data_IF_051354115214
#
_entry.id   IF_051354115214
#
_cell.length_a   1.000
_cell.length_b   1.000
_cell.length_c   1.000
_cell.angle_alpha   90.00
_cell.angle_beta   90.00
_cell.angle_gamma   90.00
#
_symmetry.space_group_name_H-M   'P 1'
#
loop_
_entity.id
_entity.type
_entity.pdbx_description
1 polymer ?
#
# COMPACT_ATOMS: atom_id res chain seq x y z
N UNK A 1 -15.89 -31.66 42.21
CA UNK A 1 -14.99 -32.64 42.67
C UNK A 1 -13.83 -32.88 41.62
N UNK A 2 -12.57 -32.62 41.53
CA UNK A 2 -11.53 -32.87 40.52
C UNK A 2 -11.68 -34.52 40.88
N UNK A 3 -11.63 -35.50 39.72
CA UNK A 3 -11.71 -37.09 39.81
C UNK A 3 -10.23 -36.78 40.43
N UNK A 4 -9.71 -37.86 41.52
CA UNK A 4 -8.14 -38.43 41.69
C UNK A 4 -8.00 -39.91 40.42
N UNK A 5 -7.11 -39.24 39.89
CA UNK A 5 -6.32 -40.37 38.66
C UNK A 5 -5.89 -41.04 39.36
N UNK A 6 -5.73 -42.55 38.80
CA UNK A 6 -5.43 -43.64 39.36
C UNK A 6 -4.01 -43.81 39.15
N UNK A 7 -2.64 -44.20 40.16
CA UNK A 7 -1.63 -44.57 40.09
C UNK A 7 -0.89 -44.86 38.71
N UNK A 8 -1.60 -45.99 38.29
CA UNK A 8 -1.68 -46.63 36.46
C UNK A 8 -2.00 -45.95 35.47
N UNK A 9 -2.94 -44.81 35.29
CA UNK A 9 -2.51 -43.62 34.81
C UNK A 9 -2.20 -42.48 34.39
N UNK A 10 -1.25 -42.30 36.01
CA UNK A 10 0.20 -41.70 36.37
C UNK A 10 1.61 -42.09 35.44
N UNK A 11 1.34 -43.37 35.27
CA UNK A 11 2.69 -44.42 34.91
C UNK A 11 2.90 -44.83 33.32
N UNK A 12 1.70 -44.05 32.61
CA UNK A 12 2.05 -44.35 31.50
C UNK A 12 2.10 -43.55 30.72
N UNK A 13 2.45 -43.04 29.12
CA UNK A 13 2.76 -41.85 28.57
C UNK A 13 1.80 -41.07 28.74
N UNK A 14 1.78 -39.76 28.94
CA UNK A 14 0.75 -38.34 28.58
C UNK A 14 0.52 -38.16 27.57
N UNK A 15 -0.48 -37.53 27.45
CA UNK A 15 -1.06 -37.02 26.13
C UNK A 15 -0.08 -36.23 25.07
N UNK A 16 0.72 -35.75 25.77
CA UNK A 16 2.06 -35.08 24.96
C UNK A 16 3.08 -36.37 24.68
N UNK A 17 3.14 -36.72 25.42
CA UNK A 17 4.28 -38.03 24.80
C UNK A 17 3.51 -39.15 24.21
N UNK A 18 2.59 -39.47 24.26
CA UNK A 18 2.10 -40.13 23.19
C UNK A 18 1.88 -39.61 21.58
N UNK A 19 1.85 -37.93 21.88
CA UNK A 19 1.89 -37.32 20.84
C UNK A 19 3.01 -37.53 20.02
N UNK A 20 4.35 -36.97 20.61
CA UNK A 20 5.75 -37.10 20.31
C UNK A 20 5.67 -38.62 19.54
N UNK A 21 5.49 -39.87 20.69
CA UNK A 21 5.55 -40.71 20.34
C UNK A 21 5.08 -41.18 18.59
N UNK A 22 4.04 -41.10 18.07
CA UNK A 22 3.54 -40.64 17.08
C UNK A 22 3.76 -39.71 15.90
N UNK A 23 4.36 -38.51 16.27
CA UNK A 23 4.73 -37.60 15.31
C UNK A 23 6.27 -38.35 14.58
N UNK A 24 7.20 -39.08 16.07
CA UNK A 24 8.68 -39.60 15.46
C UNK A 24 8.53 -40.68 15.03
N UNK A 25 7.41 -41.63 15.17
CA UNK A 25 7.45 -42.50 14.26
C UNK A 25 6.29 -42.78 12.72
N UNK A 26 5.77 -40.96 12.88
CA UNK A 26 5.49 -41.01 11.49
C UNK A 26 6.39 -40.25 10.64
N UNK A 27 7.68 -39.66 11.58
CA UNK A 27 8.71 -39.26 10.72
C UNK A 27 9.20 -40.32 10.28
N UNK A 28 9.70 -41.35 11.25
CA UNK A 28 10.78 -41.94 10.91
C UNK A 28 9.95 -43.28 9.96
N UNK A 29 8.65 -43.42 9.69
CA UNK A 29 8.47 -43.77 8.40
C UNK A 29 7.86 -43.03 7.03
N UNK A 30 8.63 -41.83 7.12
CA UNK A 30 8.02 -40.84 6.00
C UNK A 30 8.62 -40.12 5.88
N UNK A 31 10.25 -40.23 6.23
CA UNK A 31 11.57 -39.24 6.07
C UNK A 31 11.31 -38.32 5.05
N UNK A 32 12.02 -39.17 3.70
CA UNK A 32 11.46 -38.33 2.17
C UNK A 32 10.61 -37.33 2.25
N UNK A 33 8.90 -37.66 2.23
CA UNK A 33 8.22 -36.78 2.14
C UNK A 33 8.29 -36.17 3.49
N UNK A 34 8.75 -35.95 4.92
CA UNK A 34 8.89 -34.96 5.40
C UNK A 34 10.15 -33.53 4.86
N UNK A 35 11.23 -34.11 4.69
CA UNK A 35 11.98 -33.45 4.36
C UNK A 35 11.56 -32.56 2.98
N UNK A 36 11.54 -33.34 1.77
CA UNK A 36 10.64 -32.05 0.79
C UNK A 36 9.51 -31.60 1.29
N UNK A 37 8.92 -31.77 2.68
CA UNK A 37 7.30 -30.51 3.23
C UNK A 37 8.54 -29.38 3.82
N UNK A 38 9.40 -29.92 4.41
CA UNK A 38 10.27 -28.99 5.47
C UNK A 38 11.05 -27.63 4.73
N UNK A 39 11.69 -28.46 3.27
CA UNK A 39 11.96 -27.76 2.84
C UNK A 39 11.46 -27.04 2.24
N UNK A 40 10.62 -27.19 1.33
CA UNK A 40 9.45 -26.43 0.38
C UNK A 40 8.74 -25.03 1.30
N UNK A 41 8.87 -25.33 2.84
CA UNK A 41 8.34 -24.28 3.80
C UNK A 41 9.40 -23.81 4.46
N UNK A 42 11.00 -23.72 3.93
CA UNK A 42 12.26 -22.86 4.68
C UNK A 42 12.04 -21.92 2.98
N UNK A 43 12.28 -22.88 1.88
CA UNK A 43 12.15 -21.86 0.72
C UNK A 43 10.92 -20.89 0.96
N UNK A 44 9.48 -21.47 1.08
CA UNK A 44 8.71 -20.65 1.09
C UNK A 44 9.18 -18.96 1.68
N UNK A 45 9.33 -19.53 2.86
CA UNK A 45 9.69 -18.43 4.42
C UNK A 45 11.01 -17.97 3.94
N UNK A 46 11.85 -18.09 3.39
CA UNK A 46 13.39 -17.27 3.18
C UNK A 46 12.74 -16.29 1.43
N UNK A 47 12.02 -16.95 0.60
CA UNK A 47 11.06 -15.98 -0.29
C UNK A 47 10.09 -14.99 0.51
N UNK A 48 9.45 -14.98 1.08
CA UNK A 48 8.47 -14.38 1.78
C UNK A 48 9.14 -13.16 2.57
N UNK A 49 10.46 -13.50 2.96
CA UNK A 49 11.43 -12.56 3.93
C UNK A 49 12.37 -11.99 2.83
N UNK A 50 12.70 -12.37 1.83
CA UNK A 50 13.37 -11.47 0.76
C UNK A 50 12.58 -10.83 -0.05
N UNK A 51 11.42 -10.74 -0.30
CA UNK A 51 9.79 -10.21 -1.05
C UNK A 51 9.82 -9.09 0.28
N UNK A 52 9.44 -9.09 1.00
CA UNK A 52 9.54 -8.17 2.29
C UNK A 52 10.78 -6.92 2.29
N UNK A 53 11.82 -7.65 2.34
CA UNK A 53 12.93 -6.74 2.39
C UNK A 53 12.85 -5.78 1.00
N UNK A 54 12.46 -6.80 0.10
CA UNK A 54 13.06 -5.84 -1.50
C UNK A 54 11.92 -4.62 -1.17
N UNK A 55 10.74 -4.89 -0.89
CA UNK A 55 9.34 -3.70 -0.87
C UNK A 55 9.81 -3.02 -0.14
N UNK A 56 10.12 -3.43 1.23
CA UNK A 56 10.73 -2.12 2.43
C UNK A 56 11.37 -1.35 1.41
N UNK A 57 12.43 -2.19 0.94
CA UNK A 57 13.56 -0.86 0.89
C UNK A 57 13.18 -0.34 -1.19
N UNK A 58 12.31 -0.94 -1.49
CA UNK A 58 11.27 -0.03 -2.81
C UNK A 58 10.76 0.67 -2.63
N UNK A 59 10.09 0.50 -1.40
CA UNK A 59 9.06 1.76 -0.70
C UNK A 59 10.10 2.98 -0.01
N UNK A 60 11.12 2.67 0.85
CA UNK A 60 11.83 3.65 1.27
C UNK A 60 12.78 4.29 0.46
N UNK A 61 12.91 3.89 -1.00
CA UNK A 61 13.35 4.46 -2.12
C UNK A 61 12.88 5.75 -2.89
N UNK A 62 11.41 5.23 -3.00
CA UNK A 62 10.11 5.91 -3.43
C UNK A 62 9.90 6.91 -2.24
N UNK A 63 9.76 6.79 -1.12
CA UNK A 63 9.41 7.83 -0.35
C UNK A 63 10.75 9.10 0.02
N UNK A 64 12.22 8.65 0.00
CA UNK A 64 13.47 9.57 -0.59
C UNK A 64 12.85 10.36 -2.00
N UNK A 65 12.65 10.09 -2.62
CA UNK A 65 12.36 10.71 -4.02
C UNK A 65 11.23 11.95 -3.59
N UNK A 66 10.07 11.01 -2.98
CA UNK A 66 8.79 11.97 -2.78
C UNK A 66 9.47 13.24 -1.92
N UNK A 67 10.29 12.77 -0.59
CA UNK A 67 10.24 13.60 0.48
C UNK A 67 11.38 14.94 -0.18
N UNK A 68 12.03 14.65 -1.34
CA UNK A 68 12.66 15.53 -1.89
C UNK A 68 11.99 16.41 -3.07
N UNK A 69 10.72 15.93 -3.24
CA UNK A 69 9.78 16.40 -4.03
C UNK A 69 9.37 17.33 -3.57
N UNK A 70 8.91 17.16 -2.06
CA UNK A 70 8.29 18.06 -1.39
C UNK A 70 9.41 19.07 -0.30
N UNK A 71 10.36 18.94 -0.45
CA UNK A 71 11.21 19.54 0.22
C UNK A 71 11.39 20.78 -0.47
N UNK A 72 11.27 21.03 -1.23
CA UNK A 72 11.34 22.08 -2.73
C UNK A 72 10.07 22.96 -2.54
N UNK A 73 8.89 21.90 -2.21
CA UNK A 73 7.97 23.05 -2.04
C UNK A 73 7.59 23.95 -1.05
N UNK A 74 7.94 22.73 0.19
CA UNK A 74 7.73 23.56 1.33
C UNK A 74 8.72 24.86 1.74
N UNK A 75 10.26 24.44 1.26
CA UNK A 75 10.66 25.74 0.71
C UNK A 75 11.26 26.98 0.38
N UNK A 76 10.21 26.65 -0.79
CA UNK A 76 9.68 27.65 -1.83
C UNK A 76 8.78 28.50 -1.56
N UNK A 77 7.65 27.63 -0.70
CA UNK A 77 6.46 27.74 -1.59
C UNK A 77 5.64 27.49 -2.52
N UNK A 78 4.49 28.62 -2.82
CA UNK A 78 3.99 28.59 -3.93
C UNK A 78 4.70 29.48 -5.39
N UNK A 79 5.96 29.49 -4.69
CA UNK A 79 6.68 30.17 -6.25
C UNK A 79 6.48 29.10 -7.46
N UNK A 80 6.37 29.83 -8.62
CA UNK A 80 6.47 29.07 -9.61
C UNK A 80 8.04 28.31 -9.87
N UNK A 81 8.76 28.69 -9.37
CA UNK A 81 10.05 27.82 -9.69
C UNK A 81 9.87 26.58 -8.87
N UNK A 82 9.31 26.81 -7.39
CA UNK A 82 9.20 25.59 -6.62
C UNK A 82 8.77 24.40 -7.19
N UNK A 83 7.56 24.54 -8.18
CA UNK A 83 6.78 23.55 -8.49
C UNK A 83 7.69 23.21 -10.07
N UNK A 84 8.45 23.80 -10.85
CA UNK A 84 9.47 23.76 -11.99
C UNK A 84 10.52 22.43 -11.22
N UNK A 85 10.90 22.56 -10.25
CA UNK A 85 11.67 22.26 -9.65
C UNK A 85 11.04 20.56 -8.97
N UNK A 86 10.27 20.76 -8.61
CA UNK A 86 9.50 19.30 -7.74
C UNK A 86 8.64 18.39 -8.70
N UNK A 87 8.40 19.01 -9.81
CA UNK A 87 7.34 18.48 -11.31
C UNK A 87 8.26 17.16 -11.98
N UNK A 88 9.63 17.33 -12.01
CA UNK A 88 10.75 16.26 -12.56
C UNK A 88 10.80 15.19 -11.67
N UNK A 89 11.21 15.33 -9.95
CA UNK A 89 11.13 14.66 -9.33
C UNK A 89 10.01 13.52 -9.09
N UNK A 90 8.48 14.17 -9.01
CA UNK A 90 7.67 13.47 -9.19
C UNK A 90 7.09 12.87 -10.48
N UNK A 91 7.92 12.87 -11.65
CA UNK A 91 7.36 12.13 -12.76
C UNK A 91 8.78 11.32 -12.34
N UNK A 92 10.29 11.72 -12.33
CA UNK A 92 10.74 10.46 -11.88
C UNK A 92 10.52 9.15 -11.18
N UNK A 93 9.30 9.63 -9.86
CA UNK A 93 9.58 9.08 -8.69
C UNK A 93 8.22 8.23 -9.31
N UNK A 94 7.30 8.85 -10.24
CA UNK A 94 6.19 7.92 -10.62
C UNK A 94 6.65 6.84 -11.69
N UNK A 95 8.09 7.11 -12.81
CA UNK A 95 8.40 6.36 -13.73
C UNK A 95 9.17 5.07 -12.83
N UNK A 96 10.12 5.45 -12.15
CA UNK A 96 10.98 4.45 -11.16
C UNK A 96 10.08 4.02 -10.04
N UNK A 97 9.23 4.48 -9.87
CA UNK A 97 8.33 3.38 -8.83
C UNK A 97 6.69 3.70 -8.63
N UNK A 98 6.19 2.74 -9.73
CA UNK A 98 5.05 2.98 -10.04
C UNK A 98 4.09 2.41 -8.96
N UNK A 99 4.10 1.53 -8.36
CA UNK A 99 3.77 0.86 -7.42
C UNK A 99 3.89 1.10 -5.97
N UNK A 100 5.13 2.39 -5.99
CA UNK A 100 5.03 2.60 -4.29
C UNK A 100 3.75 3.71 -3.80
N UNK A 101 3.55 4.16 -2.80
CA UNK A 101 2.85 4.34 -2.15
C UNK A 101 2.82 5.94 -2.46
N UNK A 102 4.13 6.47 -2.34
CA UNK A 102 4.63 7.58 -2.71
C UNK A 102 4.29 8.17 -4.31
N UNK A 103 4.44 7.34 -5.34
CA UNK A 103 4.29 7.38 -6.51
C UNK A 103 2.57 7.73 -6.39
N UNK A 104 1.51 6.55 -5.96
CA UNK A 104 0.62 6.98 -6.06
C UNK A 104 -0.47 8.64 -5.23
N UNK A 105 0.69 9.19 -4.47
CA UNK A 105 0.47 10.37 -3.93
C UNK A 105 0.99 11.35 -4.70
N UNK A 106 2.09 11.10 -5.13
CA UNK A 106 2.89 12.15 -6.41
C UNK A 106 1.57 12.30 -7.44
N UNK A 107 0.98 11.57 -8.02
CA UNK A 107 -0.17 11.90 -8.72
C UNK A 107 -1.13 12.95 -8.54
N UNK A 108 -1.98 13.07 -6.97
CA UNK A 108 -2.46 14.08 -6.37
C UNK A 108 -1.66 15.33 -5.88
N UNK A 109 -0.39 15.20 -5.66
CA UNK A 109 0.76 16.42 -5.75
C UNK A 109 1.05 17.43 -6.96
N UNK A 110 1.09 16.37 -8.46
CA UNK A 110 1.32 16.88 -9.73
C UNK A 110 -0.03 17.54 -9.73
N UNK A 111 -1.29 17.28 -9.63
CA UNK A 111 -2.81 17.68 -10.18
C UNK A 111 -2.70 19.11 -9.16
N UNK A 112 -2.24 19.04 -8.44
CA UNK A 112 -2.17 20.45 -7.58
C UNK A 112 -1.39 21.56 -8.19
N UNK A 113 -0.57 21.13 -8.11
CA UNK A 113 0.88 21.83 -8.99
C UNK A 113 -0.03 22.47 -10.44
N UNK A 114 -0.53 21.57 -11.10
CA UNK A 114 -1.11 21.82 -12.13
C UNK A 114 -2.28 22.84 -12.15
N UNK A 115 -2.91 22.45 -11.34
CA UNK A 115 -4.48 23.08 -10.93
C UNK A 115 -4.04 24.59 -10.56
N UNK A 116 -2.91 24.77 -9.87
CA UNK A 116 -2.43 25.99 -9.24
C UNK A 116 -1.74 26.86 -10.45
N UNK A 117 -0.89 26.31 -11.44
CA UNK A 117 -1.01 27.22 -12.66
C UNK A 117 -1.93 27.19 -13.56
N UNK A 118 -3.03 26.80 -13.48
CA UNK A 118 -4.00 27.12 -14.45
C UNK A 118 -3.94 26.16 -15.15
N UNK A 119 -3.05 25.05 -15.40
CA UNK A 119 -2.90 24.04 -15.96
C UNK A 119 -4.00 22.79 -16.17
N UNK A 120 -5.24 23.38 -16.19
CA UNK A 120 -6.22 22.43 -15.78
C UNK A 120 -6.19 21.55 -16.68
N UNK A 121 -6.13 20.91 -17.77
CA UNK A 121 -5.89 19.55 -18.34
C UNK A 121 -4.84 18.42 -17.59
N UNK A 122 -4.00 19.20 -17.62
CA UNK A 122 -2.61 18.21 -16.67
C UNK A 122 -2.97 18.15 -15.41
N UNK A 123 -4.06 18.79 -14.91
CA UNK A 123 -4.68 18.70 -13.26
C UNK A 123 -5.51 17.35 -13.49
N UNK A 124 -6.45 17.58 -14.32
CA UNK A 124 -7.66 16.76 -14.62
C UNK A 124 -6.86 14.92 -14.48
N UNK A 125 -5.82 14.75 -15.81
CA UNK A 125 -4.65 14.01 -16.23
C UNK A 125 -4.39 13.05 -14.36
N UNK A 126 -3.97 13.77 -13.94
CA UNK A 126 -2.68 13.55 -12.83
C UNK A 126 -3.91 13.28 -11.45
N UNK A 127 -5.30 14.08 -11.16
CA UNK A 127 -6.15 13.54 -10.29
C UNK A 127 -6.61 12.49 -10.92
N UNK A 128 -7.34 11.53 -12.08
CA UNK A 128 -7.37 10.83 -12.68
C UNK A 128 -6.54 9.82 -12.85
N UNK A 129 -5.61 9.97 -12.51
CA UNK A 129 -4.40 8.62 -12.53
C UNK A 129 -4.26 8.81 -11.06
N UNK A 130 -4.33 9.39 -10.09
CA UNK A 130 -4.03 8.76 -8.80
C UNK A 130 -5.45 8.35 -8.53
N UNK A 131 -6.82 8.53 -8.63
CA UNK A 131 -8.05 7.72 -8.49
C UNK A 131 -7.85 6.13 -9.36
N UNK A 132 -7.11 5.89 -10.18
CA UNK A 132 -6.67 4.81 -10.72
C UNK A 132 -6.15 4.15 -10.27
N UNK A 133 -4.61 4.71 -10.18
CA UNK A 133 -3.59 3.76 -8.89
C UNK A 133 -3.94 3.33 -7.81
N UNK A 134 -5.26 4.34 -7.01
CA UNK A 134 -5.22 4.15 -5.48
C UNK A 134 -6.98 3.74 -5.29
N UNK A 135 -6.41 2.52 -4.70
CA UNK A 135 -8.10 1.30 -4.11
C UNK A 135 -8.54 1.61 -3.24
N UNK A 136 -7.78 2.43 -1.77
CA UNK A 136 -8.16 2.31 -1.15
C UNK A 136 -8.48 4.20 -0.56
N UNK A 137 -9.18 4.24 0.50
CA UNK A 137 -8.41 5.77 0.51
C UNK A 137 -8.47 5.91 2.57
N UNK A 138 -7.06 5.42 2.52
CA UNK A 138 -6.57 5.28 3.87
C UNK A 138 -5.94 6.53 4.39
N UNK A 139 -6.92 7.92 3.59
CA UNK A 139 -6.24 9.06 3.98
C UNK A 139 -6.93 10.34 3.82
N UNK A 140 -8.05 9.79 3.41
CA UNK A 140 -9.31 11.00 2.64
C UNK A 140 -8.88 11.66 1.77
N UNK A 141 -7.45 11.63 0.97
CA UNK A 141 -7.10 11.94 -0.29
C UNK A 141 -7.54 11.59 -1.59
N UNK A 142 -8.60 10.44 -1.71
CA UNK A 142 -9.74 10.04 -2.55
C UNK A 142 -10.73 11.28 -2.42
N UNK A 143 -11.21 11.59 -1.39
CA UNK A 143 -12.56 12.57 -1.36
C UNK A 143 -11.79 13.76 -2.24
N UNK A 144 -10.36 14.24 -1.62
CA UNK A 144 -9.86 15.50 -2.26
C UNK A 144 -9.65 15.25 -3.45
N UNK A 145 -8.95 14.53 -4.17
CA UNK A 145 -8.96 14.19 -5.39
C UNK A 145 -10.10 14.65 -6.21
N UNK A 146 -11.40 13.89 -6.29
CA UNK A 146 -12.69 14.02 -6.65
C UNK A 146 -13.17 15.27 -6.27
N UNK A 147 -12.92 15.99 -5.20
CA UNK A 147 -13.30 17.25 -5.37
C UNK A 147 -12.77 17.95 -5.91
N UNK A 148 -11.17 18.29 -6.13
CA UNK A 148 -10.71 18.61 -7.14
C UNK A 148 -10.67 18.03 -8.45
N UNK A 149 -10.99 17.25 -8.68
CA UNK A 149 -11.61 17.25 -10.28
C UNK A 149 -12.42 17.75 -10.22
N UNK A 150 -13.90 18.04 -9.74
CA UNK A 150 -15.24 18.93 -9.32
C UNK A 150 -14.63 19.94 -9.59
N UNK A 151 -13.95 20.51 -8.91
CA UNK A 151 -13.51 21.92 -9.57
C UNK A 151 -12.46 22.29 -10.53
N UNK A 152 -11.64 21.72 -11.39
CA UNK A 152 -11.32 21.51 -12.63
C UNK A 152 -12.08 21.60 -13.75
N UNK A 153 -13.38 20.73 -13.71
CA UNK A 153 -14.38 20.91 -14.37
C UNK A 153 -15.19 21.61 -14.18
N UNK A 154 -15.58 22.51 -13.16
CA UNK A 154 -16.46 24.21 -13.15
C UNK A 154 -15.35 24.89 -13.91
N UNK A 155 -14.56 24.68 -13.33
CA UNK A 155 -13.29 25.73 -14.68
C UNK A 155 -13.25 25.89 -15.31
N UNK A 156 -13.69 24.71 -16.17
CA UNK A 156 -14.01 24.32 -17.87
C UNK A 156 -15.53 24.64 -17.85
N UNK A 157 -16.13 25.05 -17.21
CA UNK A 157 -17.75 25.89 -17.27
C UNK A 157 -19.04 23.89 -17.97
N UNK A 158 -17.86 22.96 -17.48
CA UNK A 158 -18.27 21.91 -17.57
C UNK A 158 -19.19 21.04 -16.21
N UNK A 159 -20.83 21.85 -15.94
CA UNK A 159 -20.81 21.76 -14.46
C UNK A 159 -21.76 20.42 -14.49
N UNK A 160 -21.79 19.57 -15.43
CA UNK A 160 -22.68 18.39 -15.64
C UNK A 160 -21.35 17.60 -14.86
N UNK A 161 -20.07 17.37 -15.22
CA UNK A 161 -19.07 16.76 -15.13
C UNK A 161 -18.41 17.13 -13.54
N UNK A 162 -18.96 18.20 -13.66
CA UNK A 162 -18.40 18.68 -11.67
C UNK A 162 -19.23 18.05 -11.00
N UNK A 163 -20.59 18.22 -11.38
CA UNK A 163 -21.42 18.03 -10.13
C UNK A 163 -21.30 16.42 -9.97
N UNK A 164 -20.72 15.71 -10.78
CA UNK A 164 -20.63 13.82 -10.98
C UNK A 164 -19.39 13.91 -10.40
N UNK A 165 -18.84 14.85 -10.31
CA UNK A 165 -17.72 14.05 -9.36
C UNK A 165 -17.89 14.49 -7.73
N UNK A 166 -18.26 15.81 -7.84
CA UNK A 166 -18.82 15.99 -6.57
C UNK A 166 -19.60 15.05 -5.79
N UNK A 167 -20.81 14.55 -6.46
CA UNK A 167 -21.66 13.51 -5.85
C UNK A 167 -20.51 12.38 -5.81
N UNK A 168 -19.75 11.69 -6.16
CA UNK A 168 -19.01 10.56 -6.02
C UNK A 168 -18.01 10.89 -4.93
N UNK A 169 -17.82 12.31 -4.65
CA UNK A 169 -16.95 12.58 -3.23
C UNK A 169 -17.55 12.26 -2.23
N UNK A 170 -18.92 12.84 -2.34
CA UNK A 170 -20.07 12.62 -1.04
C UNK A 170 -20.23 11.36 -0.75
N UNK A 171 -20.16 10.27 -1.63
CA UNK A 171 -20.51 9.19 -1.39
C UNK A 171 -19.24 8.40 -0.16
N UNK A 172 -18.25 8.98 -0.61
CA UNK A 172 -17.17 8.31 -0.09
C UNK A 172 -17.30 8.88 1.75
N UNK A 173 -17.60 9.82 1.52
CA UNK A 173 -17.68 10.61 2.78
C UNK A 173 -18.56 10.26 3.74
N UNK A 174 -19.79 9.51 3.21
CA UNK A 174 -20.74 9.13 3.68
C UNK A 174 -20.89 7.46 3.82
N UNK A 175 -19.58 7.12 3.61
CA UNK A 175 -19.62 5.62 3.77
C UNK A 175 -19.12 5.10 5.50
N UNK A 176 -19.07 6.31 6.52
CA UNK A 176 -18.57 5.77 7.59
C UNK A 176 -19.79 5.81 8.56
#
# INVERSE_FOLDING_TARGET
MAAKMSKKELEGPDAFQSTIERLTSYFMENKARVYVIVTAICLAVVIAIATYFYWSNYQSSALRLYTKAQDNLIRNGEKPQAAKDSIPLFKELIDKYPRSWSAKIAWYNLGNIYYNQGDIDNAIDSYKSYIAASTADNAGIRFMALTSLGYCYESKKDLKLALNYFEQAQKINNSG
#
